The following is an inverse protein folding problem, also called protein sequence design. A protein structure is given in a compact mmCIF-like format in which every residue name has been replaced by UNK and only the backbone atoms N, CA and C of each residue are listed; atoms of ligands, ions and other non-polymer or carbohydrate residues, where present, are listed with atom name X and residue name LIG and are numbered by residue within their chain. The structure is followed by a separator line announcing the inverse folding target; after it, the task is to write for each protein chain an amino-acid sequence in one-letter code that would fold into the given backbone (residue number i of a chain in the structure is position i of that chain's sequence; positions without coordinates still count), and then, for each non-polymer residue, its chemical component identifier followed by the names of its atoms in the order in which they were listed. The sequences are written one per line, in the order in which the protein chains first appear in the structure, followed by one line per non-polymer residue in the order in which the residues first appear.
data_IF_874410844943
#
_entry.id   IF_874410844943
#
_cell.length_a   1.000
_cell.length_b   1.000
_cell.length_c   1.000
_cell.angle_alpha   90.00
_cell.angle_beta   90.00
_cell.angle_gamma   90.00
#
_symmetry.space_group_name_H-M   'P 1'
#
loop_
_entity.id
_entity.type
_entity.pdbx_description
1 polymer ?
#
# COMPACT_ATOMS: atom_id res chain seq x y z
N UNK A 1 -19.76 6.33 -9.52
CA UNK A 1 -20.95 5.68 -8.71
C UNK A 1 -21.19 4.45 -9.39
N UNK A 2 -21.97 4.42 -10.37
CA UNK A 2 -22.52 3.01 -10.89
C UNK A 2 -21.54 2.18 -11.23
N UNK A 3 -20.19 2.02 -11.81
CA UNK A 3 -19.63 1.26 -11.74
C UNK A 3 -18.51 1.10 -10.51
N UNK A 4 -18.40 1.67 -9.60
CA UNK A 4 -17.82 1.36 -8.28
C UNK A 4 -19.05 0.66 -7.78
N UNK A 5 -20.15 0.61 -7.80
CA UNK A 5 -21.15 0.02 -7.15
C UNK A 5 -21.52 -1.48 -7.67
N UNK A 6 -21.15 -1.83 -8.99
CA UNK A 6 -21.14 -3.04 -9.66
C UNK A 6 -20.08 -3.79 -8.94
N UNK A 7 -19.11 -3.16 -8.55
CA UNK A 7 -17.90 -3.94 -8.08
C UNK A 7 -16.84 -4.52 -9.03
N UNK A 8 -16.92 -4.03 -10.28
CA UNK A 8 -16.42 -4.27 -11.39
C UNK A 8 -15.13 -3.42 -11.71
N UNK A 9 -13.25 -3.44 -11.29
CA UNK A 9 -12.39 -3.01 -11.37
C UNK A 9 -12.35 -2.47 -13.04
N UNK A 10 -12.70 -3.60 -14.09
CA UNK A 10 -12.70 -2.91 -15.66
C UNK A 10 -13.26 -1.61 -15.71
N UNK A 11 -14.74 -1.82 -15.65
CA UNK A 11 -16.10 -1.13 -15.47
C UNK A 11 -15.58 0.04 -15.05
N UNK A 12 -15.23 0.36 -13.89
CA UNK A 12 -14.86 1.07 -13.02
C UNK A 12 -13.28 1.99 -14.00
N UNK A 13 -12.58 1.16 -13.96
CA UNK A 13 -11.65 1.96 -14.49
C UNK A 13 -12.06 2.80 -15.93
N UNK A 14 -12.94 1.71 -17.35
CA UNK A 14 -13.58 2.64 -18.42
C UNK A 14 -14.03 3.93 -17.75
N UNK A 15 -15.12 3.69 -16.95
CA UNK A 15 -15.06 4.91 -16.19
C UNK A 15 -14.48 6.16 -15.57
N UNK A 16 -13.50 5.78 -14.77
CA UNK A 16 -12.46 6.85 -14.59
C UNK A 16 -11.33 7.09 -16.33
N UNK A 17 -11.53 6.39 -17.18
CA UNK A 17 -10.37 6.82 -18.62
C UNK A 17 -11.19 7.63 -19.22
N UNK A 18 -12.86 8.00 -18.86
CA UNK A 18 -13.77 8.85 -19.63
C UNK A 18 -13.15 9.89 -19.83
N UNK A 19 -12.85 10.90 -21.23
CA UNK A 19 -12.59 12.14 -21.21
C UNK A 19 -13.21 13.53 -20.74
N UNK A 20 -14.78 12.75 -20.40
CA UNK A 20 -15.35 13.86 -19.55
C UNK A 20 -15.44 13.67 -18.23
N UNK A 21 -14.70 13.00 -18.04
CA UNK A 21 -14.45 12.51 -15.94
C UNK A 21 -13.26 13.64 -15.61
N UNK A 22 -12.10 13.70 -16.67
CA UNK A 22 -11.29 15.53 -16.49
C UNK A 22 -10.84 14.63 -14.61
N UNK A 23 -10.25 13.61 -14.97
CA UNK A 23 -9.94 13.07 -13.94
C UNK A 23 -8.18 12.69 -14.12
N UNK A 24 -7.31 13.01 -13.40
CA UNK A 24 -5.81 13.31 -13.32
C UNK A 24 -5.06 11.45 -12.90
N UNK A 25 -4.10 11.16 -13.62
CA UNK A 25 -3.19 10.31 -12.91
C UNK A 25 -3.75 9.00 -12.51
N UNK A 26 -4.94 8.89 -13.41
CA UNK A 26 -5.72 7.37 -14.10
C UNK A 26 -4.54 6.32 -14.55
N UNK A 27 -4.02 5.32 -13.78
CA UNK A 27 -3.18 4.04 -14.29
C UNK A 27 -4.03 3.00 -14.57
N UNK A 28 -3.89 2.35 -16.11
CA UNK A 28 -4.64 1.44 -16.03
C UNK A 28 -4.37 0.04 -15.05
N UNK A 29 -3.01 -0.35 -14.70
CA UNK A 29 -2.36 -0.77 -13.83
C UNK A 29 -2.98 -1.26 -12.81
N UNK A 30 -3.64 -0.28 -11.89
CA UNK A 30 -4.26 -0.21 -10.66
C UNK A 30 -5.66 0.07 -10.80
N UNK A 31 -6.19 -1.00 -11.87
CA UNK A 31 -8.07 -0.79 -11.88
C UNK A 31 -8.35 -1.40 -10.81
N UNK A 32 -8.48 -2.68 -10.31
CA UNK A 32 -8.54 -3.35 -8.67
C UNK A 32 -8.20 -2.51 -7.78
N UNK A 33 -7.15 -1.46 -7.45
CA UNK A 33 -6.91 -0.60 -6.28
C UNK A 33 -8.05 0.22 -6.46
N UNK A 34 -8.08 0.75 -7.47
CA UNK A 34 -9.57 2.25 -7.44
C UNK A 34 -10.66 1.77 -7.05
N UNK A 35 -11.32 -0.09 -7.64
CA UNK A 35 -12.04 -0.04 -7.18
C UNK A 35 -12.24 -0.53 -5.48
N UNK A 36 -11.77 -0.72 -5.08
CA UNK A 36 -11.49 -0.83 -3.64
C UNK A 36 -11.58 0.23 -2.85
N UNK A 37 -10.11 1.27 -3.14
CA UNK A 37 -10.28 2.34 -2.49
C UNK A 37 -11.84 3.40 -2.52
N UNK A 38 -11.92 3.64 -4.00
CA UNK A 38 -13.33 4.42 -4.13
C UNK A 38 -14.70 3.51 -3.30
N UNK A 39 -14.62 2.19 -3.80
CA UNK A 39 -15.88 1.32 -3.10
C UNK A 39 -15.50 1.62 -1.36
N UNK A 40 -14.63 1.79 -0.87
CA UNK A 40 -14.75 1.72 0.24
C UNK A 40 -14.78 3.23 1.13
N UNK A 41 -14.42 4.51 0.09
CA UNK A 41 -14.86 5.63 0.28
C UNK A 41 -16.28 6.09 0.20
N UNK A 42 -16.86 5.47 -0.77
CA UNK A 42 -18.53 5.72 -0.82
C UNK A 42 -19.00 4.75 0.21
N UNK A 43 -18.80 3.91 0.97
CA UNK A 43 -18.97 2.96 2.15
C UNK A 43 -19.35 3.41 3.08
N UNK A 44 -18.21 4.59 3.21
CA UNK A 44 -18.02 5.51 4.20
C UNK A 44 -18.69 6.68 4.64
N UNK A 45 -18.41 7.49 3.11
CA UNK A 45 -19.43 8.16 3.13
C UNK A 45 -21.17 8.24 2.86
N UNK A 46 -21.39 7.15 2.71
CA UNK A 46 -22.73 6.34 3.33
C UNK A 46 -23.14 6.91 4.57
N UNK A 47 -22.18 5.99 5.55
CA UNK A 47 -22.01 5.81 7.23
C UNK A 47 -22.34 7.39 7.57
N UNK A 48 -21.48 8.23 6.90
CA UNK A 48 -21.17 9.61 7.75
C UNK A 48 -22.13 10.39 7.46
N UNK A 49 -22.88 10.03 6.91
CA UNK A 49 -24.28 11.46 5.79
C UNK A 49 -25.31 10.04 6.36
N UNK A 50 -25.55 8.89 6.80
CA UNK A 50 -26.86 8.54 6.76
C UNK A 50 -27.30 8.04 5.96
N UNK A 51 -26.89 8.09 4.52
CA UNK A 51 -27.26 8.24 3.31
C UNK A 51 -27.30 6.66 2.39
N UNK A 52 -27.67 5.98 2.24
CA UNK A 52 -27.09 4.65 1.33
C UNK A 52 -26.94 5.44 0.13
N UNK A 53 -27.82 6.55 -0.75
CA UNK A 53 -27.68 7.06 -1.99
C UNK A 53 -26.65 7.60 -2.06
N UNK A 54 -25.50 7.96 -1.20
CA UNK A 54 -24.71 9.08 -0.97
C UNK A 54 -23.69 8.82 -2.31
N UNK A 55 -22.94 9.75 -3.22
CA UNK A 55 -22.29 9.75 -4.43
C UNK A 55 -20.99 10.45 -3.91
N UNK A 56 -20.11 9.78 -4.40
CA UNK A 56 -18.64 10.19 -4.82
C UNK A 56 -18.70 11.19 -5.69
N UNK A 57 -18.70 12.35 -4.63
CA UNK A 57 -18.28 13.75 -6.16
C UNK A 57 -16.57 14.03 -6.33
N UNK A 58 -16.61 14.63 -7.82
CA UNK A 58 -15.36 14.66 -8.40
C UNK A 58 -13.88 14.35 -8.13
N UNK A 59 -13.88 15.02 -6.93
CA UNK A 59 -12.77 15.90 -5.84
C UNK A 59 -12.41 14.77 -5.12
N UNK A 60 -13.79 13.80 -4.51
CA UNK A 60 -13.67 12.36 -3.72
C UNK A 60 -13.21 11.59 -4.50
N UNK A 61 -13.52 11.32 -5.73
CA UNK A 61 -13.35 10.62 -6.73
C UNK A 61 -11.74 10.74 -7.12
N UNK A 62 -11.19 11.73 -7.44
CA UNK A 62 -9.84 12.41 -7.77
C UNK A 62 -8.57 11.73 -6.46
N UNK A 63 -9.08 12.40 -5.34
CA UNK A 63 -8.83 11.89 -4.02
C UNK A 63 -8.34 10.18 -3.89
N UNK A 64 -9.64 9.55 -4.23
CA UNK A 64 -9.23 7.77 -4.43
C UNK A 64 -8.14 7.64 -5.27
N UNK A 65 -7.83 8.05 -6.46
CA UNK A 65 -7.20 7.62 -7.39
C UNK A 65 -5.72 8.21 -6.89
N UNK A 66 -5.70 9.50 -6.43
CA UNK A 66 -4.59 9.76 -6.14
C UNK A 66 -3.62 9.08 -4.54
N UNK A 67 -4.67 8.80 -3.60
CA UNK A 67 -4.47 7.96 -2.70
C UNK A 67 -3.95 6.41 -3.18
N UNK A 68 -4.98 5.72 -4.02
CA UNK A 68 -4.60 4.34 -4.70
C UNK A 68 -3.32 4.49 -5.23
N UNK A 69 -2.80 5.31 -5.96
CA UNK A 69 -1.49 5.59 -6.40
C UNK A 69 -0.54 6.11 -5.38
N UNK A 70 -0.99 6.40 -4.63
CA UNK A 70 0.23 6.74 -3.33
C UNK A 70 0.68 5.50 -2.78
N UNK A 71 -0.61 4.84 -2.31
CA UNK A 71 -0.11 3.27 -1.65
C UNK A 71 0.46 2.35 -2.67
N UNK A 72 0.26 2.38 -3.57
CA UNK A 72 0.94 1.35 -4.64
C UNK A 72 2.55 1.74 -4.59
N UNK A 73 3.16 3.01 -4.52
CA UNK A 73 4.18 3.46 -4.61
C UNK A 73 5.04 3.25 -3.47
N UNK A 74 3.88 3.73 -2.04
CA UNK A 74 4.61 3.00 -0.86
C UNK A 74 4.85 1.73 -0.90
N UNK A 75 4.13 0.53 -0.89
CA UNK A 75 3.88 -0.13 -0.96
C UNK A 75 5.10 -1.21 -1.43
N UNK A 76 5.33 -0.22 -2.97
CA UNK A 76 6.53 -0.65 -3.60
C UNK A 76 7.91 -0.43 -3.21
N UNK A 77 7.90 0.67 -2.68
CA UNK A 77 9.21 1.58 -1.32
C UNK A 77 9.37 0.35 -0.47
N UNK A 78 8.28 0.60 0.76
CA UNK A 78 8.20 -0.76 1.77
C UNK A 78 8.89 -2.63 1.02
N UNK A 79 8.36 -2.44 -0.08
CA UNK A 79 8.73 -4.46 -0.80
C UNK A 79 10.54 -4.27 -0.80
N UNK A 80 10.49 -3.20 -1.79
CA UNK A 80 12.26 -2.96 -1.58
C UNK A 80 13.20 -2.86 -0.34
N UNK A 81 12.92 -1.89 0.25
CA UNK A 81 13.12 -1.76 1.63
C UNK A 81 12.91 -3.08 2.55
N UNK A 82 12.05 -4.13 2.60
CA UNK A 82 12.23 -5.04 3.06
C UNK A 82 12.96 -6.28 2.73
N UNK A 83 13.36 -6.27 1.17
CA UNK A 83 14.55 -7.12 0.75
C UNK A 83 15.65 -6.28 0.57
N UNK A 84 16.08 -5.12 1.11
CA UNK A 84 17.54 -4.58 1.70
C UNK A 84 17.80 -4.94 2.71
N UNK A 85 16.66 -5.02 3.74
CA UNK A 85 17.09 -5.37 5.10
C UNK A 85 17.24 -6.82 4.82
N UNK A 86 16.47 -7.63 4.64
CA UNK A 86 17.03 -9.24 4.29
C UNK A 86 18.18 -9.76 3.92
N UNK A 87 18.64 -8.74 2.80
CA UNK A 87 20.00 -8.78 2.41
C UNK A 87 20.95 -8.58 3.17
N UNK A 88 20.73 -7.18 3.88
CA UNK A 88 22.40 -6.82 5.04
C UNK A 88 22.12 -7.70 6.07
N UNK A 89 20.89 -8.62 6.59
CA UNK A 89 20.58 -9.63 7.79
C UNK A 89 21.55 -10.68 7.35
N UNK A 90 21.57 -11.14 5.85
CA UNK A 90 22.37 -12.51 5.59
C UNK A 90 23.70 -12.05 5.41
N UNK A 91 24.58 -10.91 4.96
CA UNK A 91 25.80 -10.31 5.09
C UNK A 91 26.10 -9.93 6.64
N UNK A 92 25.19 -9.78 7.61
CA UNK A 92 25.67 -9.45 9.08
C UNK A 92 26.54 -7.93 8.88
N UNK A 93 25.42 -7.29 7.82
CA UNK A 93 25.58 -5.72 7.69
C UNK A 93 24.41 -4.74 8.90
N UNK A 94 25.18 -4.61 10.14
CA UNK A 94 24.00 -4.15 11.14
C UNK A 94 23.93 -2.68 10.82
N UNK A 95 25.31 -1.92 10.50
CA UNK A 95 24.86 -0.48 9.57
C UNK A 95 24.23 0.02 8.69
N UNK A 96 23.84 -1.04 7.73
CA UNK A 96 23.25 -1.04 6.48
C UNK A 96 21.76 -0.92 6.81
N UNK A 97 21.34 -1.59 7.62
CA UNK A 97 19.87 -1.68 7.99
C UNK A 97 19.13 -0.38 8.61
N UNK A 98 20.30 0.73 9.70
CA UNK A 98 19.81 1.92 9.65
C UNK A 98 19.58 2.48 8.51
N UNK A 99 20.49 2.66 8.02
CA UNK A 99 20.22 3.29 6.36
C UNK A 99 19.11 3.19 5.83
N UNK A 100 18.68 2.27 6.05
CA UNK A 100 17.58 1.60 5.05
C UNK A 100 16.48 1.46 5.71
N UNK A 101 16.11 1.52 7.19
CA UNK A 101 15.30 1.50 8.01
C UNK A 101 14.81 3.32 7.94
N UNK A 102 15.73 4.05 7.79
CA UNK A 102 15.64 5.50 7.60
C UNK A 102 15.07 5.74 5.96
N UNK A 103 15.99 4.97 5.39
CA UNK A 103 15.23 5.65 3.97
C UNK A 103 14.59 5.21 3.55
N UNK A 104 13.92 4.21 3.70
CA UNK A 104 12.77 3.14 2.80
C UNK A 104 11.69 3.03 3.73
N UNK A 105 11.83 3.21 5.28
CA UNK A 105 10.88 3.22 6.15
C UNK A 105 10.44 4.52 6.85
N UNK A 106 11.04 5.47 6.67
CA UNK A 106 11.20 6.90 7.16
C UNK A 106 11.35 6.82 9.08
N UNK A 107 11.46 5.39 9.01
CA UNK A 107 11.89 5.45 10.68
C UNK A 107 12.94 6.46 11.32
N UNK A 108 12.48 7.46 12.58
CA UNK A 108 13.81 7.70 13.59
C UNK A 108 14.28 6.53 14.06
N UNK A 109 16.07 6.45 13.99
CA UNK A 109 17.29 5.53 14.32
C UNK A 109 18.00 5.97 14.98
N UNK A 110 18.10 4.94 16.17
CA UNK A 110 19.52 5.50 17.62
C UNK A 110 20.92 4.73 16.71
N UNK A 111 21.79 5.16 16.19
CA UNK A 111 23.05 4.68 16.16
C UNK A 111 23.60 3.15 17.02
N UNK A 112 23.55 3.72 18.08
CA UNK A 112 23.59 3.30 19.26
C UNK A 112 23.12 1.99 19.21
N UNK A 113 21.89 1.93 19.01
CA UNK A 113 21.08 0.39 19.02
C UNK A 113 20.89 -0.40 17.55
N UNK A 114 21.95 0.06 17.01
CA UNK A 114 22.26 -1.18 15.65
C UNK A 114 22.33 -2.38 15.61
N UNK A 115 22.97 -3.08 17.23
CA UNK A 115 23.20 -4.31 17.22
C UNK A 115 21.78 -5.06 17.73
N UNK A 116 20.65 -4.11 18.70
CA UNK A 116 19.44 -4.62 18.59
C UNK A 116 18.81 -4.42 17.66
N UNK A 117 18.67 -3.29 17.16
CA UNK A 117 18.05 -3.84 15.40
C UNK A 117 17.92 -4.70 14.80
N UNK A 118 19.31 -5.14 14.88
CA UNK A 118 19.92 -5.86 14.03
C UNK A 118 19.77 -7.55 13.90
N UNK A 119 19.78 -7.77 15.53
CA UNK A 119 19.08 -9.03 16.22
C UNK A 119 17.66 -9.28 16.40
N UNK A 120 16.71 -8.21 16.53
CA UNK A 120 15.85 -8.24 16.35
C UNK A 120 15.11 -8.61 14.94
N UNK A 121 15.30 -8.42 14.22
CA UNK A 121 14.96 -8.09 12.94
C UNK A 121 15.56 -10.04 11.96
N UNK A 122 16.76 -10.04 12.16
CA UNK A 122 16.87 -11.18 12.41
C UNK A 122 16.03 -12.46 13.22
N UNK A 123 15.94 -12.54 14.30
CA UNK A 123 15.08 -13.38 14.83
C UNK A 123 13.32 -13.38 14.70
N UNK A 124 13.10 -12.50 14.49
CA UNK A 124 11.56 -12.20 12.55
C UNK A 124 11.79 -12.53 11.42
N UNK A 125 12.93 -12.54 11.43
CA UNK A 125 13.40 -13.47 9.68
C UNK A 125 12.98 -14.76 10.15
N UNK A 126 13.87 -15.40 11.07
CA UNK A 126 13.82 -16.68 11.54
C UNK A 126 13.03 -17.57 11.78
N UNK A 127 11.66 -16.53 12.43
CA UNK A 127 10.79 -17.02 12.79
C UNK A 127 9.56 -17.02 11.13
N UNK A 128 9.28 -16.23 10.70
CA UNK A 128 8.72 -16.16 9.53
C UNK A 128 9.01 -17.28 8.32
N UNK A 129 10.38 -17.73 8.60
CA UNK A 129 10.91 -18.93 7.39
C UNK A 129 10.58 -20.38 8.72
N UNK A 130 10.59 -20.35 9.32
CA UNK A 130 10.22 -21.30 10.20
C UNK A 130 8.47 -21.47 9.92
N UNK A 131 7.47 -20.02 10.76
CA UNK A 131 6.21 -20.53 9.95
C UNK A 131 5.58 -20.98 7.98
N UNK A 132 6.41 -20.76 7.56
CA UNK A 132 6.98 -21.12 5.72
C UNK A 132 7.29 -22.60 5.71
N UNK A 133 7.76 -22.99 6.57
CA UNK A 133 8.33 -24.58 6.12
C UNK A 133 7.17 -25.38 7.15
N UNK A 134 6.40 -24.62 8.21
CA UNK A 134 5.27 -25.48 8.87
C UNK A 134 4.27 -25.68 8.29
N UNK A 135 4.06 -24.68 7.04
CA UNK A 135 2.73 -24.30 6.46
C UNK A 135 2.45 -25.01 4.61
N UNK A 136 4.08 -25.99 4.65
CA UNK A 136 4.59 -26.85 3.69
C UNK A 136 3.80 -27.98 3.65
N UNK A 137 2.87 -29.15 2.94
CA UNK A 137 2.05 -30.40 3.10
C UNK A 137 2.81 -30.98 4.05
#
# INVERSE_FOLDING_TARGET
NEAIDQGNPEKTLEALLLPTAKLQDVRPVNARHYQDVLHHAKAQKCKETQDESALLWLDEIQKGISDANNHIKEVSILAVGTSMVNKSLEKGDSQGILTILQSKFGLRVIPECAATYFQNLSEAKNLKTREESNESP
#
